data_IF_938064716604
#
_entry.id   IF_938064716604
#
_cell.length_a   1.000
_cell.length_b   1.000
_cell.length_c   1.000
_cell.angle_alpha   90.00
_cell.angle_beta   90.00
_cell.angle_gamma   90.00
#
_symmetry.space_group_name_H-M   'P 1'
#
loop_
_entity.id
_entity.type
_entity.pdbx_description
1 polymer ?
#
# COMPACT_ATOMS: atom_id res chain seq x y z
N UNK A 1 -10.85 2.29 -9.33
CA UNK A 1 -9.61 2.60 -7.82
C UNK A 1 -8.27 2.92 -8.67
N UNK A 2 -7.79 3.91 -7.85
CA UNK A 2 -6.29 4.31 -8.32
C UNK A 2 -5.14 3.53 -7.88
N UNK A 3 -4.25 2.40 -8.73
CA UNK A 3 -3.77 0.93 -7.39
C UNK A 3 -2.34 2.31 -7.81
N UNK A 4 -2.28 2.76 -8.52
CA UNK A 4 -0.52 3.39 -8.96
C UNK A 4 -0.26 3.98 -7.75
N UNK A 5 -0.92 4.41 -7.30
CA UNK A 5 -0.50 4.85 -5.57
C UNK A 5 0.03 3.90 -4.27
N UNK A 6 -0.41 2.93 -4.53
CA UNK A 6 -0.26 2.01 -3.51
C UNK A 6 0.67 0.48 -4.16
N UNK A 7 1.00 0.86 -5.81
CA UNK A 7 2.19 0.23 -6.05
C UNK A 7 3.42 0.84 -6.40
N UNK A 8 3.63 2.41 -6.37
CA UNK A 8 4.53 3.55 -5.61
C UNK A 8 5.14 2.69 -4.28
N UNK A 9 3.90 3.11 -3.29
CA UNK A 9 4.17 2.44 -1.75
C UNK A 9 5.27 1.44 -1.53
N UNK A 10 4.72 0.23 -2.33
CA UNK A 10 4.67 -1.08 -2.08
C UNK A 10 5.96 -1.25 -2.88
N UNK A 11 6.79 -0.64 -4.03
CA UNK A 11 7.91 -0.37 -4.49
C UNK A 11 8.81 0.15 -3.33
N UNK A 12 8.75 1.43 -3.03
CA UNK A 12 9.66 2.27 -2.23
C UNK A 12 9.69 1.28 -0.83
N UNK A 13 8.48 0.74 -0.42
CA UNK A 13 8.88 0.22 0.92
C UNK A 13 9.72 -1.26 0.31
N UNK A 14 9.48 -1.43 -0.34
CA UNK A 14 10.19 -2.70 -0.52
C UNK A 14 11.21 -2.26 -1.21
N UNK A 15 12.33 -1.62 -1.90
CA UNK A 15 13.57 -1.46 -1.98
C UNK A 15 13.82 -0.72 -0.98
N UNK A 16 13.85 0.01 -0.18
CA UNK A 16 13.76 0.41 1.25
C UNK A 16 14.40 -1.06 2.33
N UNK A 17 13.16 -1.41 2.15
CA UNK A 17 13.21 -3.04 3.20
C UNK A 17 14.74 -3.97 2.24
N UNK A 18 14.59 -3.73 1.35
CA UNK A 18 15.76 -4.93 0.92
C UNK A 18 17.28 -3.75 0.94
N UNK A 19 17.61 -2.82 0.60
CA UNK A 19 18.62 -1.48 0.80
C UNK A 19 18.85 -1.15 2.30
N UNK A 20 17.69 -1.09 3.42
CA UNK A 20 18.44 -0.54 4.72
C UNK A 20 17.78 -1.89 5.78
N UNK A 21 17.01 -2.58 5.51
CA UNK A 21 16.19 -3.16 6.17
C UNK A 21 16.11 -4.62 6.89
N UNK A 22 17.72 -5.16 6.63
CA UNK A 22 18.15 -6.52 7.51
C UNK A 22 18.10 -6.00 8.72
N UNK A 23 17.93 -4.39 9.32
CA UNK A 23 18.19 -4.36 10.82
C UNK A 23 16.40 -4.40 11.04
N UNK A 24 16.00 -4.95 11.64
CA UNK A 24 14.51 -5.51 12.05
C UNK A 24 14.08 -3.96 13.18
N UNK A 25 14.81 -3.04 12.84
CA UNK A 25 14.42 -1.46 13.65
C UNK A 25 13.40 -0.92 13.16
N UNK A 26 12.69 -1.25 11.93
CA UNK A 26 11.92 -0.05 11.53
C UNK A 26 10.49 -1.37 10.71
N UNK A 27 10.85 -2.35 11.00
CA UNK A 27 9.75 -3.52 10.29
C UNK A 27 9.40 -3.26 9.07
N UNK A 28 10.31 -2.84 7.76
CA UNK A 28 9.63 -2.35 6.39
C UNK A 28 8.77 -3.68 5.44
N UNK A 29 9.42 -4.71 6.21
CA UNK A 29 8.96 -5.86 5.76
C UNK A 29 7.42 -6.04 5.96
N UNK A 30 7.03 -5.54 6.82
CA UNK A 30 5.46 -5.17 7.51
C UNK A 30 4.85 -4.37 6.86
N UNK A 31 5.85 -3.56 6.25
CA UNK A 31 5.11 -1.70 5.53
C UNK A 31 4.89 -2.67 4.18
N UNK A 32 5.54 -3.50 3.37
CA UNK A 32 5.94 -3.87 2.13
C UNK A 32 4.93 -4.85 1.85
N UNK A 33 4.95 -5.54 2.66
CA UNK A 33 3.64 -6.66 2.73
C UNK A 33 2.23 -5.94 2.64
N UNK A 34 2.12 -5.12 3.62
CA UNK A 34 0.49 -4.78 3.48
C UNK A 34 0.84 -3.77 2.01
N UNK A 35 1.64 -2.56 1.69
CA UNK A 35 1.84 -2.14 0.79
C UNK A 35 1.25 -2.76 -1.10
N UNK A 36 2.04 -3.66 -0.47
CA UNK A 36 2.17 -5.05 -1.77
C UNK A 36 0.61 -5.83 -1.66
N UNK A 37 -0.21 -6.37 -0.69
CA UNK A 37 -1.22 -6.99 -0.56
C UNK A 37 -2.68 -5.99 -0.83
N UNK A 38 -2.16 -4.72 -0.90
CA UNK A 38 -3.33 -3.37 -1.36
C UNK A 38 -3.26 -3.18 -2.67
N UNK A 39 -2.07 -2.83 -2.85
CA UNK A 39 -1.58 -2.85 -4.14
C UNK A 39 -2.52 -3.73 -5.17
N UNK A 40 -1.80 -5.45 -5.21
CA UNK A 40 -2.88 -6.32 -5.53
C UNK A 40 -4.63 -6.08 -5.50
N UNK A 41 -4.65 -5.82 -4.61
CA UNK A 41 -6.48 -6.24 -3.90
C UNK A 41 -6.55 -4.76 -4.86
N UNK A 42 -6.37 -3.54 -4.94
CA UNK A 42 -6.64 -2.35 -5.82
C UNK A 42 -6.26 -2.23 -7.70
N UNK A 43 -5.36 -3.46 -7.93
CA UNK A 43 -5.34 -4.07 -9.10
C UNK A 43 -6.51 -4.92 -9.86
N UNK A 44 -6.65 -5.89 -8.91
CA UNK A 44 -8.15 -7.21 -9.41
C UNK A 44 -9.25 -6.03 -9.56
N UNK A 45 -9.46 -4.81 -8.82
CA UNK A 45 -10.73 -3.88 -8.92
C UNK A 45 -10.51 -3.32 -10.36
N UNK A 46 -9.14 -2.37 -10.49
CA UNK A 46 -8.86 -1.83 -11.88
C UNK A 46 -9.37 -2.88 -12.77
N UNK A 47 -8.93 -4.29 -12.80
CA UNK A 47 -9.26 -4.96 -14.07
C UNK A 47 -10.68 -5.65 -13.68
N UNK A 48 -11.24 -5.86 -13.36
CA UNK A 48 -13.18 -5.58 -12.70
C UNK A 48 -13.29 -4.77 -13.48
N UNK A 49 -13.55 -3.25 -13.22
CA UNK A 49 -14.13 -1.82 -13.52
C UNK A 49 -13.57 -1.84 -15.16
N UNK A 50 -11.94 -2.32 -15.87
CA UNK A 50 -11.79 -2.23 -17.26
C UNK A 50 -13.06 -3.46 -18.15
N UNK A 51 -13.41 -4.89 -17.51
CA UNK A 51 -14.00 -5.12 -17.91
C UNK A 51 -15.94 -5.32 -18.23
N UNK A 52 -15.94 -4.54 -17.12
CA UNK A 52 -17.87 -3.92 -16.86
C UNK A 52 -17.57 -2.82 -17.31
N UNK A 53 -16.90 -1.53 -17.30
CA UNK A 53 -16.87 -0.05 -17.63
C UNK A 53 -16.03 0.47 -18.43
N UNK A 54 -14.97 -0.48 -19.43
CA UNK A 54 -14.05 -0.60 -20.26
C UNK A 54 -12.97 0.56 -19.69
N UNK A 55 -12.98 0.75 -18.56
CA UNK A 55 -12.50 1.86 -17.50
C UNK A 55 -11.33 1.04 -16.98
N UNK A 56 -9.59 1.39 -17.50
CA UNK A 56 -8.99 0.56 -16.29
C UNK A 56 -8.61 1.78 -14.97
N UNK A 57 -8.33 2.93 -14.96
CA UNK A 57 -8.11 3.73 -14.95
C UNK A 57 -8.88 4.99 -14.10
N UNK A 58 -9.50 5.04 -13.60
CA UNK A 58 -10.98 5.69 -13.12
C UNK A 58 -10.04 7.44 -12.28
N UNK A 59 -10.09 8.41 -12.75
CA UNK A 59 -9.19 9.46 -12.47
C UNK A 59 -10.56 10.75 -11.74
N UNK A 60 -11.35 10.19 -11.92
CA UNK A 60 -12.47 10.67 -10.85
C UNK A 60 -11.93 11.31 -9.16
N UNK A 61 -12.07 12.44 -9.03
CA UNK A 61 -11.24 12.83 -8.03
C UNK A 61 -12.10 12.08 -6.84
N UNK A 62 -13.08 11.72 -6.08
CA UNK A 62 -13.99 10.29 -5.78
C UNK A 62 -12.38 9.35 -5.75
N UNK A 63 -11.96 9.06 -6.84
CA UNK A 63 -11.18 7.55 -7.18
C UNK A 63 -9.85 7.86 -6.52
N UNK A 64 -9.23 9.50 -6.85
CA UNK A 64 -8.14 9.68 -6.03
C UNK A 64 -8.01 9.55 -4.72
N UNK A 65 -8.89 10.28 -4.40
CA UNK A 65 -9.19 10.51 -2.94
C UNK A 65 -9.50 8.94 -2.05
N UNK A 66 -9.73 7.68 -2.77
CA UNK A 66 -10.40 6.51 -1.76
C UNK A 66 -8.25 6.04 -1.84
N UNK A 67 -7.66 6.37 -3.15
CA UNK A 67 -6.52 5.83 -2.95
C UNK A 67 -5.44 6.66 -1.86
N UNK A 68 -5.68 7.49 -1.93
CA UNK A 68 -4.96 8.65 -0.72
C UNK A 68 -5.87 7.63 0.69
N UNK A 69 -6.68 7.56 0.86
CA UNK A 69 -7.23 6.93 2.07
C UNK A 69 -6.80 5.83 2.20
N UNK A 70 -6.35 4.73 1.03
CA UNK A 70 -5.83 3.24 1.29
C UNK A 70 -4.29 3.68 1.53
N UNK A 71 -3.43 4.49 1.21
CA UNK A 71 -2.15 4.75 1.64
C UNK A 71 -1.85 5.37 2.60
N UNK A 72 -2.95 6.13 3.22
CA UNK A 72 -2.81 6.20 4.42
C UNK A 72 -3.06 5.31 5.57
N UNK A 73 -4.12 5.08 5.83
CA UNK A 73 -4.86 3.68 6.11
C UNK A 73 -3.40 2.58 6.18
N UNK A 74 -2.46 2.14 5.51
CA UNK A 74 -1.24 1.41 4.87
C UNK A 74 -0.52 1.87 6.17
N UNK A 75 -0.27 2.94 5.77
CA UNK A 75 0.85 4.12 6.79
C UNK A 75 0.29 3.30 8.35
N UNK A 76 -0.41 3.85 8.71
CA UNK A 76 -1.49 3.83 9.98
C UNK A 76 -1.52 2.34 10.74
N UNK A 77 -1.25 1.08 9.45
CA UNK A 77 -1.45 0.05 10.14
C UNK A 77 0.06 -0.36 10.76
N UNK A 78 0.91 0.28 10.05
CA UNK A 78 2.37 -0.33 9.54
C UNK A 78 3.06 0.89 11.25
N UNK A 79 2.31 1.85 11.15
CA UNK A 79 2.84 2.36 13.07
C UNK A 79 2.23 1.52 13.95
N UNK A 80 1.27 1.69 13.65
CA UNK A 80 -0.08 0.76 14.88
C UNK A 80 1.43 -0.57 14.95
N UNK A 81 1.43 -1.66 14.34
CA UNK A 81 2.63 -2.57 14.15
C UNK A 81 4.18 -2.28 14.83
N UNK A 82 4.55 -1.18 14.44
CA UNK A 82 6.12 -0.17 15.10
C UNK A 82 5.69 0.12 16.61
N UNK A 83 4.31 0.85 17.58
CA UNK A 83 3.96 0.90 18.46
C UNK A 83 3.80 0.06 19.48
N UNK A 84 3.21 -1.34 18.50
CA UNK A 84 3.22 -2.19 19.44
C UNK A 84 4.18 -3.40 19.90
N UNK A 85 5.69 -3.47 18.69
CA UNK A 85 6.53 -3.92 19.01
C UNK A 85 7.41 -3.35 19.97
N UNK A 86 7.23 -2.11 20.53
CA UNK A 86 7.63 -1.45 20.76
C UNK A 86 7.24 -1.20 22.49
N UNK A 87 6.13 -1.67 22.91
CA UNK A 87 5.65 -1.76 23.97
C UNK A 87 5.55 -3.13 24.50
N UNK A 88 5.52 -3.74 23.87
CA UNK A 88 6.20 -5.23 24.21
C UNK A 88 7.87 -5.92 24.35
N UNK A 89 8.36 -4.70 23.92
CA UNK A 89 10.11 -5.06 24.54
C UNK A 89 9.62 -4.54 26.08
#
# INVERSE_FOLDING_TARGET
MWPLALLLLAAVSSALWYGLGRKDRYRLDVLALIASGAAVMSLVDAAYGYLEEGVFMDLSWSAVLLGVVLVVFTVVLWVLVLLLKDMFK
#
